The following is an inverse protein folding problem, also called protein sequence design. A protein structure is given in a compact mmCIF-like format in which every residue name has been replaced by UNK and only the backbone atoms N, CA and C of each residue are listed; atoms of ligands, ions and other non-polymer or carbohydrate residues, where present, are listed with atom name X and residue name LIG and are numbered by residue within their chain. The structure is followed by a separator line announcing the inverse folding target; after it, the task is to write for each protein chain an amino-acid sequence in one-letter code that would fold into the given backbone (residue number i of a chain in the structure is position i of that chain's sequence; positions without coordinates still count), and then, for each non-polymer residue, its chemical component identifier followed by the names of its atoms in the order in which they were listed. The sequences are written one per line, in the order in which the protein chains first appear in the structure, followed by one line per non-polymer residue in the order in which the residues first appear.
data_IF_075233354954
#
_entry.id   IF_075233354954
#
_cell.length_a   1.000
_cell.length_b   1.000
_cell.length_c   1.000
_cell.angle_alpha   90.00
_cell.angle_beta   90.00
_cell.angle_gamma   90.00
#
_symmetry.space_group_name_H-M   'P 1'
#
loop_
_entity.id
_entity.type
_entity.pdbx_description
1 polymer ?
#
# COMPACT_ATOMS: atom_id res chain seq x y z
N UNK A 1 -41.62 -35.11 -28.18
CA UNK A 1 -41.35 -33.79 -26.52
C UNK A 1 -39.78 -34.54 -26.22
N UNK A 2 -39.12 -33.34 -25.85
CA UNK A 2 -37.69 -32.84 -25.78
C UNK A 2 -36.92 -34.48 -24.72
N UNK A 3 -35.68 -34.43 -24.65
CA UNK A 3 -34.41 -33.74 -24.63
C UNK A 3 -33.30 -35.58 -24.63
N UNK A 4 -32.33 -35.07 -25.70
CA UNK A 4 -31.35 -35.50 -26.17
C UNK A 4 -30.14 -34.89 -25.19
N UNK A 5 -29.68 -35.71 -24.56
CA UNK A 5 -28.18 -35.68 -23.80
C UNK A 5 -27.60 -34.38 -23.58
N UNK A 6 -26.99 -33.37 -23.44
CA UNK A 6 -26.36 -32.38 -24.06
C UNK A 6 -25.07 -32.74 -23.16
N UNK A 7 -23.58 -33.16 -24.18
CA UNK A 7 -22.73 -33.21 -23.96
C UNK A 7 -22.04 -32.45 -22.83
N UNK A 8 -21.07 -33.16 -21.96
CA UNK A 8 -20.06 -32.83 -21.19
C UNK A 8 -19.09 -32.14 -22.06
N UNK A 9 -19.16 -31.12 -22.18
CA UNK A 9 -17.76 -30.04 -22.13
C UNK A 9 -16.87 -30.20 -21.42
N UNK A 10 -15.51 -31.13 -21.76
CA UNK A 10 -14.47 -31.15 -20.39
C UNK A 10 -14.34 -29.68 -21.67
N UNK A 11 -14.27 -28.47 -20.35
CA UNK A 11 -13.78 -27.43 -20.46
C UNK A 11 -12.15 -28.07 -20.21
N UNK A 12 -11.00 -28.05 -20.51
CA UNK A 12 -9.68 -28.01 -20.29
C UNK A 12 -9.43 -26.66 -19.35
N UNK A 13 -9.03 -27.22 -17.59
CA UNK A 13 -8.70 -26.44 -17.13
C UNK A 13 -7.60 -26.20 -17.64
N UNK A 14 -6.93 -25.14 -18.31
CA UNK A 14 -6.06 -24.28 -18.42
C UNK A 14 -5.64 -24.25 -17.12
N UNK A 15 -4.44 -24.48 -16.64
CA UNK A 15 -3.88 -23.71 -15.46
C UNK A 15 -3.26 -22.83 -15.51
N UNK A 16 -4.21 -21.55 -15.32
CA UNK A 16 -3.45 -20.55 -15.66
C UNK A 16 -2.64 -20.03 -14.82
N UNK A 17 -1.79 -19.47 -15.33
CA UNK A 17 -0.47 -19.16 -14.96
C UNK A 17 -0.77 -18.02 -13.78
N UNK A 18 -0.24 -17.58 -12.16
CA UNK A 18 -0.68 -16.69 -11.48
C UNK A 18 -0.46 -15.55 -12.23
N UNK A 19 -1.16 -14.42 -12.11
CA UNK A 19 -0.59 -13.40 -12.19
C UNK A 19 0.59 -13.45 -10.95
N UNK A 20 2.23 -12.78 -11.43
CA UNK A 20 3.09 -12.61 -10.83
C UNK A 20 3.64 -11.22 -10.51
N UNK A 21 3.81 -10.91 -11.86
CA UNK A 21 4.58 -9.68 -12.22
C UNK A 21 3.08 -9.07 -13.46
N UNK A 22 3.98 -7.65 -13.61
CA UNK A 22 3.22 -6.76 -14.45
C UNK A 22 3.46 -7.07 -15.65
N UNK A 23 4.24 -7.80 -16.07
CA UNK A 23 4.76 -8.71 -17.57
C UNK A 23 3.46 -9.35 -17.96
N UNK A 24 3.36 -10.21 -16.91
CA UNK A 24 2.17 -11.34 -16.85
C UNK A 24 0.53 -10.74 -16.83
N UNK A 25 0.48 -9.83 -16.02
CA UNK A 25 -0.72 -9.09 -16.03
C UNK A 25 -1.07 -8.53 -18.10
N UNK A 26 -0.32 -7.76 -18.13
CA UNK A 26 0.12 -7.23 -19.38
C UNK A 26 -0.14 -7.72 -20.75
N UNK A 27 0.49 -9.10 -20.48
CA UNK A 27 0.23 -10.20 -21.67
C UNK A 27 -1.40 -10.51 -21.81
N UNK A 28 -2.11 -11.17 -20.42
CA UNK A 28 -3.08 -11.54 -20.12
C UNK A 28 -4.04 -10.41 -20.67
N UNK A 29 -3.96 -9.26 -20.36
CA UNK A 29 -4.93 -8.35 -20.31
C UNK A 29 -4.58 -7.37 -22.33
N UNK A 30 -3.95 -8.02 -23.25
CA UNK A 30 -3.38 -7.25 -24.24
C UNK A 30 -3.85 -6.60 -24.97
N UNK A 31 -5.53 -7.17 -25.31
CA UNK A 31 -6.56 -6.73 -25.83
C UNK A 31 -6.95 -5.07 -25.32
N UNK A 32 -6.58 -4.81 -24.12
CA UNK A 32 -7.05 -3.15 -23.44
C UNK A 32 -5.61 -2.10 -23.63
N UNK A 33 -4.61 -2.89 -24.01
CA UNK A 33 -3.39 -2.02 -23.76
C UNK A 33 -2.95 -0.71 -24.84
N UNK A 34 -3.85 -0.28 -26.19
CA UNK A 34 -3.99 0.42 -26.90
C UNK A 34 -5.56 1.09 -26.96
N UNK A 35 -5.96 1.31 -25.91
CA UNK A 35 -7.12 2.11 -25.35
C UNK A 35 -6.66 3.12 -25.22
N UNK A 36 -7.61 4.39 -25.07
CA UNK A 36 -7.14 5.25 -24.15
C UNK A 36 -8.03 6.11 -23.30
N UNK A 37 -6.92 6.62 -22.04
CA UNK A 37 -8.55 7.09 -21.11
C UNK A 37 -8.49 8.56 -21.39
N UNK A 38 -8.01 9.33 -22.16
CA UNK A 38 -7.94 10.46 -22.82
C UNK A 38 -9.24 10.49 -23.30
N UNK A 39 -9.59 9.66 -24.08
CA UNK A 39 -11.12 9.55 -25.26
C UNK A 39 -12.07 8.82 -24.48
N UNK A 40 -11.70 8.23 -23.45
CA UNK A 40 -12.81 7.21 -22.72
C UNK A 40 -12.96 5.67 -23.12
N UNK A 41 -12.99 5.08 -22.36
CA UNK A 41 -13.05 3.73 -22.39
C UNK A 41 -14.76 3.21 -21.91
N UNK A 42 -15.10 2.61 -23.24
CA UNK A 42 -16.72 2.25 -23.34
C UNK A 42 -16.88 0.54 -23.82
N UNK A 43 -17.43 0.07 -22.45
CA UNK A 43 -17.91 -1.71 -22.82
C UNK A 43 -18.89 -1.33 -22.92
N UNK A 44 -19.93 -1.29 -24.80
CA UNK A 44 -21.56 -1.61 -24.83
C UNK A 44 -22.15 -2.66 -24.19
N UNK A 45 -22.93 -3.04 -23.10
CA UNK A 45 -23.76 -4.10 -23.20
C UNK A 45 -24.76 -4.06 -24.41
N UNK A 46 -25.12 -5.33 -24.53
CA UNK A 46 -26.15 -6.04 -25.28
C UNK A 46 -27.32 -6.17 -24.56
N UNK A 47 -28.19 -5.18 -24.09
CA UNK A 47 -29.40 -5.05 -23.52
C UNK A 47 -29.92 -6.23 -23.05
N UNK A 48 -30.63 -6.79 -22.29
CA UNK A 48 -31.33 -7.81 -21.85
C UNK A 48 -32.70 -7.70 -21.52
N UNK A 49 -32.99 -6.28 -21.36
CA UNK A 49 -34.18 -5.56 -21.24
C UNK A 49 -34.43 -4.03 -21.94
N UNK A 50 -35.72 -3.48 -22.38
CA UNK A 50 -35.58 -2.08 -22.52
C UNK A 50 -35.15 -1.22 -21.12
N UNK A 51 -35.34 -1.38 -20.49
CA UNK A 51 -35.69 -0.46 -19.19
C UNK A 51 -34.19 -0.39 -18.71
N UNK A 52 -32.89 -0.62 -18.64
CA UNK A 52 -31.54 -0.41 -18.02
C UNK A 52 -30.40 -0.62 -19.24
N UNK A 53 -29.90 0.57 -19.94
CA UNK A 53 -28.91 0.36 -20.84
C UNK A 53 -28.39 1.24 -20.05
N UNK A 54 -27.56 0.84 -19.28
CA UNK A 54 -26.81 2.07 -18.16
C UNK A 54 -25.17 1.01 -19.18
N UNK A 55 -24.64 2.31 -19.29
CA UNK A 55 -23.51 2.59 -20.59
C UNK A 55 -22.30 3.00 -19.64
N UNK A 56 -21.41 2.35 -19.13
CA UNK A 56 -20.24 2.77 -18.26
C UNK A 56 -19.05 2.86 -19.24
N UNK A 57 -18.48 3.71 -18.64
CA UNK A 57 -17.33 4.61 -19.32
C UNK A 57 -16.47 4.74 -18.22
N UNK A 58 -14.83 4.52 -18.50
CA UNK A 58 -13.77 4.78 -17.41
C UNK A 58 -12.87 6.04 -18.76
N UNK A 59 -12.92 7.35 -17.90
CA UNK A 59 -11.74 8.16 -18.32
C UNK A 59 -10.88 9.01 -17.27
N UNK A 60 -9.74 9.95 -17.77
CA UNK A 60 -9.05 10.64 -17.34
C UNK A 60 -10.60 11.95 -16.23
N UNK A 61 -9.95 12.19 -14.85
CA UNK A 61 -10.28 13.56 -14.14
C UNK A 61 -10.21 14.59 -15.04
N UNK A 62 -10.97 15.68 -14.90
CA UNK A 62 -10.68 16.72 -15.60
C UNK A 62 -11.00 17.65 -13.31
N UNK A 63 -10.21 18.51 -13.87
CA UNK A 63 -9.68 19.81 -12.49
C UNK A 63 -11.52 20.18 -11.96
N UNK A 64 -12.60 20.75 -12.41
CA UNK A 64 -13.85 20.93 -12.62
C UNK A 64 -14.82 20.11 -11.56
N UNK A 65 -14.39 18.30 -11.66
CA UNK A 65 -14.93 17.21 -11.43
C UNK A 65 -14.41 16.93 -9.79
N UNK A 66 -13.43 17.75 -9.24
CA UNK A 66 -12.87 17.48 -7.84
C UNK A 66 -13.90 17.49 -7.01
N UNK A 67 -14.61 18.79 -7.15
CA UNK A 67 -16.41 18.51 -6.05
C UNK A 67 -16.99 17.58 -6.25
N UNK A 68 -17.01 16.77 -7.32
CA UNK A 68 -18.00 15.74 -7.07
C UNK A 68 -17.19 14.13 -7.05
N UNK A 69 -15.79 14.31 -6.71
CA UNK A 69 -14.92 13.62 -5.98
C UNK A 69 -14.92 13.29 -4.66
N UNK A 70 -14.98 14.28 -4.19
CA UNK A 70 -14.98 14.71 -2.70
C UNK A 70 -16.18 14.20 -2.17
N UNK A 71 -17.50 15.32 -2.81
CA UNK A 71 -18.52 14.22 -2.62
C UNK A 71 -19.00 12.92 -2.59
N UNK A 72 -18.17 12.23 -3.46
CA UNK A 72 -18.18 10.48 -3.52
C UNK A 72 -17.35 10.32 -2.37
N UNK A 73 -16.38 10.52 -1.52
CA UNK A 73 -15.54 10.51 -0.54
C UNK A 73 -16.66 10.61 0.69
N UNK A 74 -17.18 11.83 0.67
CA UNK A 74 -17.77 12.04 1.95
C UNK A 74 -18.99 11.26 1.71
N UNK A 75 -19.74 10.83 1.10
CA UNK A 75 -21.35 9.84 1.08
C UNK A 75 -20.58 8.37 1.40
N UNK A 76 -19.61 8.07 0.61
CA UNK A 76 -19.10 6.80 0.83
C UNK A 76 -18.57 6.46 2.09
N UNK A 77 -17.69 6.77 2.76
CA UNK A 77 -17.67 6.72 3.99
C UNK A 77 -17.86 7.74 4.97
N UNK A 78 -19.36 8.04 5.02
CA UNK A 78 -20.00 9.16 5.76
C UNK A 78 -19.23 10.36 6.65
N UNK A 79 -18.28 10.98 6.04
CA UNK A 79 -17.73 11.97 6.26
C UNK A 79 -16.50 11.39 7.74
N UNK A 80 -16.11 10.27 7.36
CA UNK A 80 -15.01 9.55 8.18
C UNK A 80 -14.15 9.08 7.45
N UNK A 81 -14.06 9.83 6.34
CA UNK A 81 -12.41 9.17 5.82
C UNK A 81 -11.10 10.10 6.72
N UNK A 82 -10.37 8.83 6.40
CA UNK A 82 -9.02 9.00 7.80
C UNK A 82 -8.52 10.48 6.94
N UNK A 83 -8.14 10.46 5.53
CA UNK A 83 -7.35 11.46 5.22
C UNK A 83 -8.22 12.30 4.87
N UNK A 84 -7.81 13.39 5.51
CA UNK A 84 -9.14 14.89 4.75
C UNK A 84 -9.09 15.32 3.66
N UNK A 85 -7.74 15.07 2.82
CA UNK A 85 -7.62 15.88 1.70
C UNK A 85 -8.28 15.18 0.74
N UNK A 86 -8.86 13.96 0.53
CA UNK A 86 -9.91 13.66 -0.74
C UNK A 86 -11.28 13.69 0.18
N UNK A 87 -11.90 14.83 1.11
CA UNK A 87 -12.76 15.93 1.68
C UNK A 87 -12.46 16.81 1.49
N UNK A 88 -11.55 17.71 0.66
CA UNK A 88 -11.11 18.69 0.24
C UNK A 88 -11.30 18.70 -1.85
N UNK A 89 -12.44 19.68 -1.94
CA UNK A 89 -12.53 19.50 -3.39
C UNK A 89 -11.05 20.30 -4.06
N UNK A 90 -10.55 21.55 -3.29
CA UNK A 90 -9.15 22.36 -3.37
C UNK A 90 -8.12 21.79 -3.70
N UNK A 91 -7.81 20.35 -2.70
CA UNK A 91 -6.69 19.13 -2.41
C UNK A 91 -6.86 18.23 -3.84
N UNK A 92 -8.28 18.05 -3.70
CA UNK A 92 -8.52 16.93 -5.40
C UNK A 92 -7.99 17.70 -6.42
N UNK A 93 -8.55 19.01 -6.70
CA UNK A 93 -8.11 19.86 -8.00
C UNK A 93 -6.60 19.72 -8.23
N UNK A 94 -5.63 20.00 -6.98
CA UNK A 94 -4.64 20.52 -7.03
C UNK A 94 -4.01 18.79 -7.60
N UNK A 95 -4.23 17.77 -6.65
CA UNK A 95 -3.80 16.10 -7.02
C UNK A 95 -4.30 16.07 -8.94
N UNK A 96 -5.33 16.67 -9.57
CA UNK A 96 -5.83 16.73 -10.81
C UNK A 96 -5.00 17.20 -11.62
N UNK A 97 -4.50 18.37 -11.11
CA UNK A 97 -3.34 19.45 -11.82
C UNK A 97 -1.65 19.03 -12.18
N UNK A 98 -1.78 18.18 -10.53
CA UNK A 98 -0.19 17.68 -10.62
C UNK A 98 0.22 16.45 -11.94
N UNK A 99 1.19 16.62 -12.26
CA UNK A 99 1.26 15.62 -13.41
C UNK A 99 1.66 14.55 -13.08
N UNK A 100 2.35 13.87 -12.11
CA UNK A 100 2.81 12.61 -11.32
C UNK A 100 1.07 12.02 -10.86
N UNK A 101 -0.04 12.27 -10.69
CA UNK A 101 -1.41 12.11 -10.24
C UNK A 101 -1.75 11.54 -11.69
N UNK A 102 -2.62 10.43 -11.82
CA UNK A 102 -3.32 9.81 -12.67
C UNK A 102 -5.06 9.53 -11.87
N UNK A 103 -5.93 10.33 -12.01
CA UNK A 103 -7.08 10.43 -11.70
C UNK A 103 -8.11 9.67 -12.62
N UNK A 104 -8.64 8.72 -12.34
CA UNK A 104 -9.29 7.36 -13.57
C UNK A 104 -11.10 7.34 -12.99
N UNK A 105 -12.08 8.36 -13.68
CA UNK A 105 -13.71 8.62 -12.94
C UNK A 105 -14.37 6.99 -14.06
N UNK A 106 -15.70 6.54 -13.47
CA UNK A 106 -16.35 5.71 -13.48
C UNK A 106 -17.47 6.86 -13.90
N UNK A 107 -17.91 6.94 -14.97
CA UNK A 107 -18.68 6.83 -15.48
C UNK A 107 -20.01 6.32 -15.69
N UNK A 108 -21.07 6.73 -16.00
CA UNK A 108 -22.61 6.17 -16.71
C UNK A 108 -23.13 7.65 -17.26
N UNK A 109 -24.14 6.67 -18.45
CA UNK A 109 -24.76 7.70 -19.16
C UNK A 109 -24.52 8.87 -19.38
N UNK A 110 -23.07 9.18 -19.88
CA UNK A 110 -22.48 10.14 -21.03
C UNK A 110 -21.49 11.07 -19.66
N UNK A 111 -21.97 11.25 -18.57
CA UNK A 111 -21.55 12.15 -17.45
C UNK A 111 -21.66 12.09 -15.73
N UNK A 112 -22.57 11.33 -15.75
CA UNK A 112 -22.86 10.80 -13.78
C UNK A 112 -21.69 10.35 -13.52
N UNK A 113 -20.49 10.87 -12.84
CA UNK A 113 -19.56 9.89 -11.69
C UNK A 113 -20.42 9.78 -10.56
N UNK A 114 -20.02 8.46 -10.81
CA UNK A 114 -20.14 6.70 -9.60
C UNK A 114 -19.00 6.23 -9.19
N UNK A 115 -17.76 6.94 -9.53
CA UNK A 115 -16.74 6.11 -8.85
C UNK A 115 -15.26 7.18 -9.01
N UNK A 116 -14.31 6.84 -8.47
CA UNK A 116 -12.90 7.08 -8.57
C UNK A 116 -11.67 6.66 -8.35
N UNK A 117 -10.71 6.43 -8.94
CA UNK A 117 -9.48 5.64 -8.39
C UNK A 117 -8.39 7.28 -8.68
N UNK A 118 -7.45 6.93 -7.49
CA UNK A 118 -6.59 7.58 -8.06
C UNK A 118 -5.17 6.89 -8.35
N UNK A 119 -4.20 7.48 -9.05
CA UNK A 119 -2.94 6.66 -8.94
C UNK A 119 -1.82 7.86 -8.91
N UNK A 120 -0.76 7.79 -8.34
CA UNK A 120 0.43 8.47 -7.50
C UNK A 120 1.52 8.11 -8.44
N UNK A 121 2.21 8.50 -9.23
CA UNK A 121 3.61 8.15 -9.76
C UNK A 121 4.51 8.69 -9.01
N UNK A 122 5.57 8.34 -8.53
CA UNK A 122 6.37 8.64 -7.93
C UNK A 122 7.96 8.31 -8.08
N UNK A 123 8.36 9.34 -9.40
CA UNK A 123 9.59 9.23 -10.49
C UNK A 123 10.58 8.62 -9.27
N UNK A 124 10.99 9.89 -8.03
CA UNK A 124 12.45 9.33 -7.14
C UNK A 124 12.35 7.95 -6.90
N UNK A 125 11.36 7.11 -6.22
CA UNK A 125 12.07 6.21 -6.01
C UNK A 125 11.24 4.94 -6.69
N UNK A 126 10.88 5.21 -8.40
CA UNK A 126 9.92 4.88 -9.29
C UNK A 126 8.85 3.85 -8.69
N UNK A 127 8.00 4.34 -8.39
CA UNK A 127 7.11 3.64 -7.37
C UNK A 127 5.54 4.24 -8.29
N UNK A 128 4.22 3.15 -8.15
CA UNK A 128 3.14 4.03 -8.44
C UNK A 128 2.45 3.42 -7.13
N UNK A 129 1.60 4.18 -6.26
CA UNK A 129 0.72 4.34 -5.09
C UNK A 129 -0.95 4.26 -5.89
N UNK A 130 -1.59 3.27 -5.78
CA UNK A 130 -2.82 3.46 -5.30
C UNK A 130 -3.74 3.72 -4.43
N UNK A 131 -4.52 5.18 -4.61
CA UNK A 131 -4.99 5.79 -3.83
C UNK A 131 -6.13 5.89 -4.06
N UNK A 132 -7.01 6.03 -3.66
CA UNK A 132 -8.58 6.96 -3.30
C UNK A 132 -9.45 5.87 -3.86
N UNK A 133 -9.55 4.49 -3.99
CA UNK A 133 -10.63 3.92 -4.78
C UNK A 133 -12.55 4.20 -3.65
N UNK A 134 -12.98 4.89 -4.50
CA UNK A 134 -14.51 5.11 -4.51
C UNK A 134 -15.14 4.97 -5.22
N UNK A 135 -16.32 3.90 -4.78
CA UNK A 135 -17.38 3.81 -5.78
C UNK A 135 -19.22 4.37 -4.81
N UNK A 136 -20.12 4.43 -5.38
CA UNK A 136 -21.22 5.50 -5.14
C UNK A 136 -21.72 3.67 -4.66
N UNK A 137 -22.84 3.22 -3.90
CA UNK A 137 -22.75 1.81 -3.23
C UNK A 137 -23.78 1.41 -4.19
N UNK A 138 -24.68 1.92 -4.19
CA UNK A 138 -25.53 1.84 -5.51
C UNK A 138 -25.82 0.92 -6.94
N UNK A 139 -24.12 1.55 -7.32
CA UNK A 139 -23.40 0.69 -8.71
C UNK A 139 -22.40 -0.03 -8.49
N UNK A 140 -22.23 -0.28 -7.07
CA UNK A 140 -21.41 -1.48 -6.75
C UNK A 140 -22.15 -2.77 -7.09
N UNK A 141 -21.07 -3.88 -7.52
CA UNK A 141 -21.62 -5.71 -8.42
C UNK A 141 -22.49 -5.15 -9.78
N UNK A 142 -21.83 -3.72 -9.91
CA UNK A 142 -22.36 -3.70 -11.74
C UNK A 142 -21.49 -4.31 -12.25
N UNK A 143 -21.84 -5.28 -12.93
CA UNK A 143 -21.05 -6.38 -14.33
C UNK A 143 -19.89 -6.14 -15.13
N UNK A 144 -20.35 -4.55 -15.41
CA UNK A 144 -19.18 -3.97 -16.64
C UNK A 144 -18.01 -3.06 -16.09
N UNK A 145 -18.12 -2.82 -14.19
CA UNK A 145 -17.25 -2.16 -13.80
C UNK A 145 -16.01 -2.67 -13.78
N UNK A 146 -15.91 -3.87 -13.61
CA UNK A 146 -14.79 -4.86 -13.03
C UNK A 146 -14.28 -4.49 -14.34
N UNK A 147 -14.43 -4.95 -15.72
CA UNK A 147 -14.49 -4.69 -17.27
C UNK A 147 -13.55 -3.34 -17.46
N UNK A 148 -14.22 -2.35 -16.87
CA UNK A 148 -13.82 -0.84 -16.85
C UNK A 148 -12.31 -0.52 -16.03
N UNK A 149 -12.55 -1.58 -14.89
CA UNK A 149 -11.39 -1.05 -14.61
C UNK A 149 -9.89 -1.83 -14.44
N UNK A 150 -10.21 -3.11 -14.92
CA UNK A 150 -9.32 -3.73 -15.70
C UNK A 150 -8.78 -3.19 -16.93
N UNK A 151 -9.51 -2.41 -17.71
CA UNK A 151 -9.18 -1.53 -18.92
C UNK A 151 -8.09 -0.78 -18.70
N UNK A 152 -9.02 0.33 -18.03
CA UNK A 152 -7.94 1.52 -17.27
C UNK A 152 -6.60 1.02 -16.80
N UNK A 153 -6.61 0.16 -15.98
CA UNK A 153 -5.75 -0.12 -14.86
C UNK A 153 -4.57 -0.81 -16.43
N UNK A 154 -5.03 -1.63 -17.21
CA UNK A 154 -4.40 -2.20 -18.49
C UNK A 154 -3.51 -0.75 -18.83
N UNK A 155 -4.11 0.06 -19.36
CA UNK A 155 -3.87 1.27 -20.06
C UNK A 155 -2.66 2.43 -19.12
N UNK A 156 -3.04 2.34 -17.86
CA UNK A 156 -2.27 2.65 -16.56
C UNK A 156 -0.85 2.36 -16.36
N UNK A 157 -0.95 0.60 -16.66
CA UNK A 157 0.22 -0.17 -16.32
C UNK A 157 1.41 0.31 -17.79
N UNK A 158 0.67 -0.06 -18.79
CA UNK A 158 1.57 0.59 -19.92
C UNK A 158 2.01 1.35 -20.15
N UNK A 159 1.09 2.99 -19.82
CA UNK A 159 1.34 4.30 -19.82
C UNK A 159 2.72 4.21 -18.90
N UNK A 160 3.15 3.63 -17.83
CA UNK A 160 4.34 3.67 -16.71
C UNK A 160 5.29 2.25 -16.84
N UNK A 161 5.18 1.37 -18.09
CA UNK A 161 5.75 1.06 -18.48
C UNK A 161 7.69 0.86 -18.13
N UNK A 162 8.47 0.04 -16.91
CA UNK A 162 9.74 0.46 -17.58
C UNK A 162 9.98 1.49 -16.24
N UNK A 163 9.15 2.12 -16.34
CA UNK A 163 9.37 3.52 -15.50
C UNK A 163 8.72 3.73 -13.84
N UNK A 164 7.57 2.88 -13.77
CA UNK A 164 7.09 2.48 -12.53
C UNK A 164 7.02 1.25 -12.51
N UNK A 165 8.28 0.62 -11.00
CA UNK A 165 8.57 -0.60 -10.99
C UNK A 165 7.86 -1.70 -10.48
N UNK A 166 7.28 -0.95 -9.18
CA UNK A 166 6.55 -0.77 -8.21
C UNK A 166 5.39 -0.33 -8.03
N UNK A 167 4.23 -1.24 -8.40
CA UNK A 167 2.50 -0.60 -7.83
C UNK A 167 2.01 -1.27 -6.73
N UNK A 168 1.57 -0.37 -5.88
CA UNK A 168 1.24 -1.01 -4.74
C UNK A 168 -0.26 -0.01 -3.86
N UNK A 169 -0.71 -0.66 -2.81
CA UNK A 169 -2.01 0.29 -2.58
C UNK A 169 -2.28 -0.35 -1.25
N UNK A 170 -3.01 -0.11 -0.56
CA UNK A 170 -3.74 -0.61 1.09
C UNK A 170 -5.45 -1.05 0.55
N UNK A 171 -5.66 -1.83 0.88
CA UNK A 171 -6.97 -2.58 1.23
C UNK A 171 -7.03 -2.94 2.41
N UNK A 172 -8.93 -2.13 3.19
CA UNK A 172 -9.28 -2.39 4.79
C UNK A 172 -9.72 -3.94 4.64
N UNK A 173 -9.07 -4.31 5.49
CA UNK A 173 -9.36 -5.98 6.13
C UNK A 173 -10.90 -6.06 6.31
N UNK A 174 -11.80 -5.39 6.50
CA UNK A 174 -13.43 -5.09 6.64
C UNK A 174 -13.75 -5.03 5.62
N UNK A 175 -13.31 -5.18 4.60
CA UNK A 175 -13.87 -4.34 3.11
C UNK A 175 -13.48 -5.95 1.96
N UNK A 176 -14.18 -7.16 2.03
CA UNK A 176 -13.61 -7.78 0.64
C UNK A 176 -13.61 -7.46 -0.63
N UNK A 177 -14.63 -7.09 -1.03
CA UNK A 177 -14.88 -6.38 -2.44
C UNK A 177 -13.23 -5.35 -2.70
N UNK A 178 -13.03 -4.57 -1.90
CA UNK A 178 -11.48 -4.16 -2.31
C UNK A 178 -10.57 -5.15 -2.22
N UNK A 179 -10.54 -5.77 -1.50
CA UNK A 179 -9.58 -6.69 -1.74
C UNK A 179 -9.54 -7.59 -2.68
N UNK A 180 -10.75 -8.06 -3.28
CA UNK A 180 -11.15 -8.99 -4.17
C UNK A 180 -10.84 -8.14 -5.74
N UNK A 181 -10.95 -6.71 -5.73
CA UNK A 181 -10.47 -5.70 -6.44
C UNK A 181 -9.03 -5.79 -6.89
N UNK A 182 -8.26 -5.85 -5.90
CA UNK A 182 -6.90 -5.42 -5.85
C UNK A 182 -6.03 -6.57 -6.13
N UNK A 183 -6.41 -7.95 -5.85
CA UNK A 183 -6.52 -9.44 -6.14
C UNK A 183 -6.85 -9.42 -8.08
N UNK A 184 -7.84 -9.10 -8.11
CA UNK A 184 -8.07 -8.83 -10.08
C UNK A 184 -7.17 -8.09 -10.58
N UNK A 185 -6.60 -7.02 -10.31
CA UNK A 185 -5.61 -6.52 -10.63
C UNK A 185 -4.71 -7.04 -10.50
N UNK A 186 -4.15 -7.82 -10.28
CA UNK A 186 -2.66 -8.67 -9.70
C UNK A 186 -2.05 -7.86 -8.42
N UNK A 187 -2.15 -7.33 -7.30
CA UNK A 187 -2.03 -6.72 -6.41
C UNK A 187 -2.17 -7.95 -5.57
N UNK A 188 -1.01 -8.10 -5.01
CA UNK A 188 -0.66 -9.66 -3.52
C UNK A 188 -0.48 -9.22 -2.11
N UNK A 189 -1.19 -9.71 -1.77
CA UNK A 189 -0.56 -8.98 -0.23
C UNK A 189 0.58 -9.48 0.57
N UNK A 190 1.33 -8.23 0.96
CA UNK A 190 2.66 -8.61 1.42
C UNK A 190 2.87 -8.06 2.93
N UNK A 191 2.35 -6.59 3.45
CA UNK A 191 2.23 -7.02 4.98
C UNK A 191 0.84 -7.06 5.35
N UNK A 192 0.63 -7.06 6.68
CA UNK A 192 -0.59 -6.33 7.03
C UNK A 192 -0.27 -5.47 8.72
N UNK A 193 -1.58 -4.56 7.97
CA UNK A 193 -1.64 -3.21 9.16
C UNK A 193 -2.38 -2.96 10.01
N UNK A 194 -2.03 -3.78 11.45
CA UNK A 194 -3.18 -3.85 11.99
C UNK A 194 -3.55 -2.66 12.94
N UNK A 195 -4.91 -2.64 12.65
CA UNK A 195 -5.65 -1.21 13.63
C UNK A 195 -5.12 0.35 12.79
N UNK A 196 -4.54 0.32 11.54
CA UNK A 196 -3.86 1.71 11.05
C UNK A 196 -4.57 2.49 11.31
N UNK A 197 -6.13 2.20 10.32
CA UNK A 197 -6.92 3.47 10.35
C UNK A 197 -8.08 3.26 10.95
N UNK A 198 -8.82 4.64 10.91
CA UNK A 198 -9.98 4.78 11.26
C UNK A 198 -10.99 5.17 10.28
N UNK A 199 -12.04 3.99 9.87
CA UNK A 199 -13.30 4.37 8.64
C UNK A 199 -14.47 3.88 9.78
N UNK A 200 -14.99 4.57 9.84
CA UNK A 200 -16.76 4.40 9.92
C UNK A 200 -16.73 4.85 11.26
N UNK A 201 -15.69 5.84 12.54
CA UNK A 201 -15.33 5.88 13.52
C UNK A 201 -15.30 4.41 14.36
N UNK A 202 -14.53 3.32 13.36
CA UNK A 202 -14.20 2.05 13.66
C UNK A 202 -12.68 1.93 13.64
N UNK A 203 -10.99 1.10 14.30
CA UNK A 203 -10.79 0.63 14.21
C UNK A 203 -10.20 -0.38 13.42
N UNK A 204 -9.66 0.01 11.91
CA UNK A 204 -9.73 -1.27 11.24
C UNK A 204 -7.96 -1.52 10.63
N UNK A 205 -7.86 -2.75 10.36
CA UNK A 205 -6.89 -3.06 9.54
C UNK A 205 -6.22 -3.07 8.11
N UNK A 206 -5.41 -3.19 7.70
CA UNK A 206 -5.32 -3.10 6.33
C UNK A 206 -4.18 -3.49 5.97
N UNK A 207 -4.35 -4.14 4.40
CA UNK A 207 -3.00 -4.98 3.62
C UNK A 207 -2.81 -4.07 2.89
N UNK A 208 -1.33 -4.34 3.00
CA UNK A 208 -0.37 -3.31 1.58
C UNK A 208 -0.36 -4.63 1.23
N UNK A 209 -0.64 -4.54 -0.38
CA UNK A 209 -0.81 -4.94 -1.96
C UNK A 209 -0.39 -4.65 -2.56
N UNK A 210 0.92 -5.25 -3.35
CA UNK A 210 2.26 -5.22 -4.66
C UNK A 210 1.57 -6.02 -5.80
N UNK A 211 2.05 -5.10 -6.87
CA UNK A 211 2.65 -5.81 -7.56
C UNK A 211 3.79 -5.35 -8.40
N UNK A 212 5.08 -6.34 -8.49
CA UNK A 212 5.94 -5.78 -9.52
C UNK A 212 6.08 -5.94 -10.86
N UNK A 213 6.81 -5.11 -11.38
CA UNK A 213 7.76 -5.35 -12.23
C UNK A 213 8.73 -6.10 -12.57
N UNK A 214 9.00 -7.69 -13.57
CA UNK A 214 9.74 -8.52 -13.63
C UNK A 214 11.01 -8.05 -13.29
N UNK A 215 11.54 -6.96 -13.77
CA UNK A 215 12.95 -6.85 -13.38
C UNK A 215 13.45 -6.16 -12.44
N UNK A 216 12.58 -5.63 -11.43
CA UNK A 216 12.38 -5.38 -9.88
C UNK A 216 13.03 -6.10 -9.09
N UNK A 217 12.77 -7.59 -9.43
CA UNK A 217 13.20 -8.72 -8.69
C UNK A 217 14.23 -9.63 -9.18
N UNK A 218 14.36 -9.06 -10.56
CA UNK A 218 15.69 -10.23 -11.24
C UNK A 218 16.75 -9.31 -11.49
N UNK A 219 16.69 -8.16 -12.19
CA UNK A 219 17.82 -7.49 -12.53
C UNK A 219 17.83 -5.96 -11.49
N UNK A 220 16.85 -5.52 -10.58
CA UNK A 220 17.05 -4.12 -9.74
C UNK A 220 17.23 -4.58 -8.19
N UNK A 221 17.33 -5.68 -8.13
CA UNK A 221 16.80 -5.87 -6.71
C UNK A 221 18.23 -6.28 -6.07
N UNK A 222 18.79 -5.56 -4.66
CA UNK A 222 20.14 -5.77 -4.01
C UNK A 222 20.42 -7.46 -4.40
N UNK A 223 21.24 -7.65 -4.83
CA UNK A 223 22.29 -8.97 -4.90
C UNK A 223 22.94 -9.28 -3.19
N UNK A 224 22.82 -8.28 -2.34
CA UNK A 224 23.34 -8.94 -1.20
C UNK A 224 22.41 -9.88 -0.45
N UNK A 225 22.75 -10.70 0.41
CA UNK A 225 22.06 -11.62 1.21
C UNK A 225 21.51 -11.03 2.40
N UNK A 226 20.11 -10.92 2.46
CA UNK A 226 19.34 -10.49 3.58
C UNK A 226 19.52 -11.06 4.86
N UNK A 227 19.83 -10.19 5.81
CA UNK A 227 20.18 -10.61 7.01
C UNK A 227 18.94 -10.26 8.11
N UNK A 228 18.47 -11.26 8.32
CA UNK A 228 17.06 -11.01 9.39
C UNK A 228 17.13 -11.97 10.61
N UNK A 229 16.39 -11.38 11.83
CA UNK A 229 16.46 -11.52 13.04
C UNK A 229 15.24 -12.78 13.38
N UNK A 230 15.30 -14.23 14.01
CA UNK A 230 14.20 -14.63 13.52
C UNK A 230 12.98 -14.91 13.65
N UNK A 231 12.48 -13.66 14.59
CA UNK A 231 10.80 -13.40 14.46
C UNK A 231 10.22 -12.70 13.13
N UNK A 232 11.55 -12.52 12.21
CA UNK A 232 11.34 -12.42 10.64
C UNK A 232 10.83 -13.40 9.79
N UNK A 233 11.43 -14.68 10.18
CA UNK A 233 11.59 -15.54 8.80
C UNK A 233 10.60 -15.90 8.30
N UNK A 234 9.00 -16.58 9.35
CA UNK A 234 7.76 -16.71 8.52
C UNK A 234 7.29 -15.50 7.69
N UNK A 235 7.48 -14.49 7.90
CA UNK A 235 6.92 -13.15 6.87
C UNK A 235 8.19 -12.94 5.59
N UNK A 236 9.37 -13.41 5.45
CA UNK A 236 10.37 -13.74 4.65
C UNK A 236 10.00 -15.16 4.32
N UNK A 237 9.59 -16.20 4.30
CA UNK A 237 9.33 -17.44 3.84
C UNK A 237 7.62 -17.43 3.01
N UNK A 238 6.84 -16.52 3.57
CA UNK A 238 5.78 -16.54 2.41
C UNK A 238 6.65 -15.29 0.94
N UNK A 239 7.67 -14.42 0.89
CA UNK A 239 7.79 -13.86 -0.08
C UNK A 239 9.07 -14.65 -1.03
N UNK A 240 9.66 -15.75 0.01
CA UNK A 240 10.36 -16.42 -0.71
C UNK A 240 9.62 -17.41 -1.85
N UNK A 241 8.77 -18.09 -0.80
CA UNK A 241 7.98 -19.08 -1.58
C UNK A 241 7.22 -18.86 -2.90
N UNK A 242 6.76 -17.26 -2.88
CA UNK A 242 6.24 -16.37 -4.10
C UNK A 242 7.19 -15.60 -5.14
N UNK A 243 8.52 -15.52 -5.39
CA UNK A 243 9.36 -14.71 -5.46
C UNK A 243 10.27 -15.41 -5.56
N UNK A 244 10.60 -16.23 -5.50
CA UNK A 244 12.20 -17.00 -5.40
C UNK A 244 13.40 -16.11 -4.96
N UNK A 245 13.22 -15.71 -4.05
CA UNK A 245 14.42 -14.81 -3.69
C UNK A 245 15.78 -15.39 -2.95
N UNK A 246 16.04 -16.30 -3.32
CA UNK A 246 17.14 -17.37 -2.40
C UNK A 246 17.06 -17.16 -0.81
N UNK A 247 17.65 -18.14 0.32
CA UNK A 247 17.48 -18.33 1.56
C UNK A 247 18.02 -16.92 2.39
N UNK A 248 17.49 -16.47 3.33
CA UNK A 248 18.38 -15.33 4.28
C UNK A 248 19.29 -16.04 5.07
N UNK A 249 20.13 -15.06 5.30
CA UNK A 249 20.64 -15.46 6.43
C UNK A 249 19.92 -14.83 8.06
N UNK A 250 20.12 -15.97 8.95
CA UNK A 250 19.41 -15.53 10.22
C UNK A 250 20.49 -15.24 11.25
N UNK A 251 19.86 -14.14 12.02
CA UNK A 251 21.20 -13.59 13.19
C UNK A 251 19.95 -13.82 14.37
N UNK A 252 20.42 -15.07 15.03
CA UNK A 252 19.69 -15.12 16.28
C UNK A 252 20.04 -14.25 17.43
N UNK A 253 21.38 -13.77 17.65
CA UNK A 253 22.05 -13.01 18.84
C UNK A 253 22.43 -12.27 18.79
N UNK A 254 21.91 -10.99 18.27
CA UNK A 254 22.07 -9.45 18.33
C UNK A 254 21.87 -9.18 19.70
N UNK A 255 22.87 -9.80 21.21
CA UNK A 255 23.06 -9.04 22.17
C UNK A 255 23.48 -7.27 22.45
N UNK A 256 22.67 -6.32 22.32
CA UNK A 256 22.90 -4.73 21.82
C UNK A 256 23.25 -4.40 23.43
N UNK A 257 24.91 -3.85 23.19
CA UNK A 257 25.39 -3.25 24.56
C UNK A 257 25.60 -1.14 23.55
N UNK A 258 24.69 -0.67 24.85
CA UNK A 258 25.05 0.91 24.15
C UNK A 258 26.18 1.71 24.69
N UNK A 259 26.91 2.15 24.21
CA UNK A 259 27.73 3.56 24.85
C UNK A 259 27.18 3.90 25.69
N UNK A 260 27.07 4.62 27.05
CA UNK A 260 26.34 5.29 27.97
C UNK A 260 26.76 6.59 27.49
N UNK A 261 28.27 7.10 27.00
CA UNK A 261 28.50 8.47 27.06
C UNK A 261 28.25 8.64 25.84
N UNK A 262 28.44 8.16 24.61
CA UNK A 262 28.04 8.76 23.12
C UNK A 262 26.35 8.94 23.10
N UNK A 263 25.42 7.79 24.43
CA UNK A 263 24.20 7.94 23.85
C UNK A 263 23.22 9.11 24.60
N UNK A 264 24.36 9.72 25.72
CA UNK A 264 24.13 10.77 26.38
C UNK A 264 24.69 12.22 25.83
N UNK A 265 25.49 12.41 24.61
CA UNK A 265 26.23 13.21 24.26
C UNK A 265 25.07 12.84 22.87
N UNK A 266 24.82 12.36 22.31
CA UNK A 266 23.42 12.10 21.51
C UNK A 266 22.51 12.89 21.93
N UNK A 267 21.93 12.60 22.78
CA UNK A 267 20.56 13.10 23.75
C UNK A 267 20.72 14.59 23.79
N UNK A 268 21.88 15.06 24.21
CA UNK A 268 22.49 16.41 24.21
C UNK A 268 22.50 17.43 22.91
N UNK A 269 22.76 16.55 22.17
CA UNK A 269 22.75 17.03 20.50
C UNK A 269 21.73 16.75 20.22
N UNK A 270 20.49 16.49 20.48
CA UNK A 270 19.24 16.44 20.06
C UNK A 270 18.40 17.33 19.49
N UNK A 271 18.08 17.49 18.15
CA UNK A 271 17.56 18.21 17.66
C UNK A 271 15.78 18.37 17.51
N UNK A 272 14.84 19.05 17.92
CA UNK A 272 13.74 18.43 17.32
C UNK A 272 12.94 19.77 16.62
N UNK A 273 12.25 19.32 15.43
CA UNK A 273 11.51 20.04 14.35
C UNK A 273 10.16 19.56 13.94
N UNK A 274 8.73 20.60 13.97
CA UNK A 274 7.69 20.39 13.60
C UNK A 274 7.57 21.16 12.80
N UNK A 275 6.81 20.78 11.21
CA UNK A 275 5.78 21.42 10.41
C UNK A 275 4.92 21.07 10.20
N UNK A 276 4.02 21.60 10.51
CA UNK A 276 2.65 21.01 9.85
C UNK A 276 1.88 22.03 8.61
N UNK A 277 1.14 20.98 7.88
CA UNK A 277 0.40 21.28 6.50
C UNK A 277 -1.30 22.04 7.13
N UNK A 278 -1.60 22.52 5.72
CA UNK A 278 -2.73 23.16 5.75
C UNK A 278 -3.85 22.43 6.22
N UNK A 279 -3.75 20.90 6.55
CA UNK A 279 -4.60 19.88 6.75
C UNK A 279 -4.74 19.14 8.38
N UNK A 280 -3.55 19.95 9.10
CA UNK A 280 -3.97 19.62 10.40
C UNK A 280 -2.87 18.66 11.05
N UNK A 281 -1.93 18.00 9.82
CA UNK A 281 -1.32 16.96 9.91
C UNK A 281 0.46 17.83 10.21
N UNK A 282 1.20 16.83 11.05
CA UNK A 282 2.71 17.56 11.10
C UNK A 282 3.65 16.09 10.97
N UNK A 283 4.92 17.26 10.03
CA UNK A 283 6.02 16.49 10.19
C UNK A 283 6.74 16.59 10.89
N UNK A 284 6.78 15.49 11.54
CA UNK A 284 8.22 15.54 13.05
C UNK A 284 9.43 15.07 12.68
N UNK A 285 10.50 15.93 12.49
CA UNK A 285 11.96 15.81 12.39
C UNK A 285 12.54 15.38 14.24
N UNK A 286 13.32 14.36 13.94
CA UNK A 286 14.10 14.60 15.18
C UNK A 286 15.92 13.86 14.20
N UNK A 287 16.63 14.79 14.88
CA UNK A 287 18.18 15.37 14.42
C UNK A 287 19.07 15.51 14.88
N UNK A 288 20.44 15.47 14.53
CA UNK A 288 21.89 14.94 15.82
C UNK A 288 22.38 16.16 14.99
N UNK A 289 22.97 17.29 16.06
CA UNK A 289 23.48 19.10 15.52
C UNK A 289 25.08 18.57 15.25
N UNK A 290 25.43 18.79 14.34
CA UNK A 290 26.91 18.59 13.41
C UNK A 290 27.08 17.06 12.73
N UNK A 291 25.48 16.31 12.85
CA UNK A 291 25.38 14.93 11.97
C UNK A 291 24.40 15.08 10.87
N UNK A 292 24.24 13.90 10.12
CA UNK A 292 23.68 13.96 8.85
C UNK A 292 22.46 13.36 9.15
N UNK A 293 22.22 12.63 10.72
CA UNK A 293 21.42 11.53 10.81
C UNK A 293 19.76 12.42 11.38
N UNK A 294 19.02 11.41 11.24
CA UNK A 294 17.48 11.82 11.38
C UNK A 294 16.64 10.56 11.82
N UNK A 295 15.75 10.71 12.09
CA UNK A 295 14.43 9.90 11.81
C UNK A 295 13.16 11.28 12.04
N UNK A 296 12.37 11.21 11.13
CA UNK A 296 11.28 12.04 10.51
C UNK A 296 9.76 11.22 10.88
N UNK A 297 8.60 11.40 10.75
CA UNK A 297 7.82 10.77 10.29
C UNK A 297 6.50 11.68 10.13
N UNK A 298 5.08 11.19 9.55
CA UNK A 298 4.04 12.03 9.40
C UNK A 298 3.07 11.77 11.00
N UNK A 299 3.15 12.57 11.62
CA UNK A 299 1.87 12.62 12.79
C UNK A 299 0.29 13.24 12.28
N UNK A 300 -0.60 12.50 12.13
CA UNK A 300 -2.12 12.64 11.63
C UNK A 300 -2.88 13.00 13.05
N UNK A 301 -3.41 14.04 13.47
CA UNK A 301 -3.66 13.93 14.89
C UNK A 301 -4.98 13.28 15.27
N UNK A 302 -5.54 13.25 14.00
CA UNK A 302 -7.16 12.99 13.55
C UNK A 302 -7.34 11.55 14.42
N UNK A 303 -6.54 10.39 13.64
CA UNK A 303 -6.27 9.16 13.91
C UNK A 303 -5.26 8.57 14.88
N UNK A 304 -4.50 9.39 15.32
CA UNK A 304 -3.87 9.63 16.87
C UNK A 304 -2.31 8.47 15.85
N UNK A 305 -2.19 8.48 14.74
CA UNK A 305 -0.56 7.85 14.37
C UNK A 305 0.52 8.19 14.14
N UNK A 306 1.32 7.88 13.41
CA UNK A 306 2.72 7.80 12.94
C UNK A 306 3.12 7.23 11.79
N UNK A 307 2.87 7.81 10.87
CA UNK A 307 3.10 7.12 9.19
C UNK A 307 4.37 7.74 8.72
N UNK A 308 4.85 7.03 7.12
CA UNK A 308 5.76 7.22 6.21
C UNK A 308 7.13 7.42 7.47
N UNK A 309 7.44 6.70 8.05
CA UNK A 309 8.85 7.08 8.72
C UNK A 309 9.87 6.57 7.95
N UNK A 310 10.91 7.92 7.89
CA UNK A 310 11.93 7.72 7.90
C UNK A 310 12.88 7.66 8.07
N UNK A 311 14.35 7.38 8.34
CA UNK A 311 15.48 7.44 8.89
C UNK A 311 16.88 7.55 8.29
N UNK A 312 17.96 7.93 8.86
CA UNK A 312 19.37 7.64 8.63
C UNK A 312 20.17 7.87 9.34
N UNK A 313 20.85 6.77 9.87
CA UNK A 313 21.81 6.90 11.29
C UNK A 313 22.82 6.11 10.24
N UNK A 314 24.04 6.33 11.31
CA UNK A 314 25.35 6.23 10.90
C UNK A 314 26.39 4.76 12.43
N UNK A 315 24.99 4.57 13.11
CA UNK A 315 25.75 4.01 14.43
C UNK A 315 24.23 3.27 14.82
N UNK A 316 24.27 2.32 15.93
CA UNK A 316 23.50 2.06 16.71
C UNK A 316 22.86 2.74 17.89
N UNK A 317 23.65 3.35 18.42
CA UNK A 317 23.14 4.28 19.46
C UNK A 317 22.22 5.91 19.08
N UNK A 318 22.30 6.14 17.66
CA UNK A 318 21.94 7.15 17.17
C UNK A 318 20.34 6.33 17.11
N UNK A 319 20.24 5.19 16.42
CA UNK A 319 18.65 4.70 16.32
C UNK A 319 18.12 4.91 17.76
N UNK A 320 18.89 3.97 18.48
CA UNK A 320 18.39 3.85 19.98
C UNK A 320 17.61 4.91 20.65
N UNK A 321 18.55 6.33 20.42
CA UNK A 321 18.02 7.87 21.04
C UNK A 321 16.94 7.83 20.28
N UNK A 322 17.13 8.26 18.63
CA UNK A 322 15.45 8.47 18.18
C UNK A 322 14.15 7.49 18.71
N UNK A 323 14.73 5.89 18.84
CA UNK A 323 13.19 5.38 18.95
C UNK A 323 12.89 5.87 20.06
N UNK A 324 13.61 5.88 21.12
CA UNK A 324 13.22 6.61 22.92
C UNK A 324 12.41 7.79 23.15
N UNK A 325 13.04 8.71 21.76
CA UNK A 325 12.19 10.07 21.95
C UNK A 325 11.19 10.03 20.89
N UNK A 326 10.83 9.04 20.26
CA UNK A 326 9.60 8.55 19.58
C UNK A 326 8.44 7.93 20.68
N UNK A 327 8.76 7.51 21.07
CA UNK A 327 8.35 6.28 22.42
C UNK A 327 7.71 7.67 23.53
N UNK A 328 8.55 8.40 24.29
CA UNK A 328 8.38 9.72 24.70
C UNK A 328 6.83 10.42 24.17
N UNK A 329 7.05 10.43 22.91
CA UNK A 329 6.04 11.28 21.74
C UNK A 329 4.31 10.00 21.88
N UNK A 330 4.61 9.02 21.52
CA UNK A 330 3.92 8.51 21.71
C UNK A 330 2.90 8.57 23.03
N UNK A 331 3.27 8.49 24.04
CA UNK A 331 2.62 8.84 24.95
C UNK A 331 1.99 10.28 25.17
N UNK A 332 3.12 11.18 25.09
CA UNK A 332 2.81 12.79 25.01
C UNK A 332 1.35 12.94 24.31
N UNK A 333 1.16 12.45 22.97
CA UNK A 333 0.50 12.48 22.11
C UNK A 333 -0.74 11.66 22.13
N UNK A 334 -0.72 10.30 22.58
CA UNK A 334 -1.36 9.57 23.00
C UNK A 334 -1.52 8.43 22.04
N UNK A 335 -0.48 8.56 20.96
CA UNK A 335 -0.21 7.59 19.42
C UNK A 335 -0.86 6.35 19.72
N UNK A 336 -1.64 5.62 18.73
CA UNK A 336 -2.28 4.27 19.03
C UNK A 336 -1.56 3.48 17.64
N UNK A 337 -0.84 4.12 16.71
CA UNK A 337 -0.32 3.16 15.86
C UNK A 337 0.79 4.23 15.35
N UNK A 338 2.18 3.47 15.14
CA UNK A 338 3.51 3.41 14.46
C UNK A 338 3.82 2.57 13.60
N UNK A 339 4.13 3.12 12.20
CA UNK A 339 4.92 2.07 11.18
C UNK A 339 6.01 2.64 10.90
N UNK A 340 7.43 1.32 10.78
CA UNK A 340 8.22 1.81 10.36
C UNK A 340 9.14 1.01 9.35
N UNK A 341 9.79 1.29 8.28
CA UNK A 341 10.09 0.60 7.43
C UNK A 341 11.99 0.28 7.81
N UNK A 342 12.27 -0.83 7.80
CA UNK A 342 13.69 -1.04 8.33
C UNK A 342 14.36 -2.16 7.21
N UNK A 343 15.73 -1.63 7.07
CA UNK A 343 16.46 -2.64 6.24
C UNK A 343 16.51 -4.22 6.21
N UNK A 344 16.34 -4.82 5.59
CA UNK A 344 16.56 -6.00 5.41
C UNK A 344 17.94 -6.53 6.07
N UNK A 345 18.53 -5.88 5.72
CA UNK A 345 19.76 -5.76 5.59
C UNK A 345 20.86 -5.49 7.16
N UNK A 346 20.23 -4.93 8.26
CA UNK A 346 20.52 -4.35 9.61
C UNK A 346 20.44 -5.09 10.37
N UNK A 347 20.27 -6.23 10.42
CA UNK A 347 19.96 -6.75 11.83
C UNK A 347 19.71 -6.46 13.43
N UNK A 348 20.74 -5.54 13.67
CA UNK A 348 21.14 -4.40 14.44
C UNK A 348 19.58 -3.42 14.83
N UNK A 349 19.34 -2.84 13.74
CA UNK A 349 18.33 -1.96 13.90
C UNK A 349 16.87 -2.58 13.99
N UNK A 350 16.78 -3.92 12.89
CA UNK A 350 15.50 -4.84 13.46
C UNK A 350 15.66 -5.30 14.90
N UNK A 351 17.05 -5.46 15.78
CA UNK A 351 16.68 -5.54 16.73
C UNK A 351 16.70 -4.70 17.84
N UNK A 352 16.66 -3.37 17.46
CA UNK A 352 16.48 -2.33 18.30
C UNK A 352 14.83 -2.03 17.99
N UNK A 353 14.08 -2.04 17.39
CA UNK A 353 12.71 -1.81 16.48
C UNK A 353 12.04 -3.04 17.57
N UNK A 354 12.06 -4.47 17.57
CA UNK A 354 11.60 -5.62 18.09
C UNK A 354 12.07 -4.94 19.54
N UNK A 355 13.11 -5.08 20.38
CA UNK A 355 13.03 -4.97 21.86
C UNK A 355 12.49 -3.25 22.53
N UNK A 356 12.44 -2.35 21.42
CA UNK A 356 11.32 -1.52 21.72
C UNK A 356 10.03 -1.35 21.43
N UNK A 357 9.16 -2.34 21.51
CA UNK A 357 8.17 -2.94 21.27
C UNK A 357 7.69 -3.14 20.00
N UNK A 358 8.21 -2.69 19.38
CA UNK A 358 7.87 -3.11 17.50
C UNK A 358 7.30 -4.55 17.51
N UNK A 359 6.40 -5.01 16.54
CA UNK A 359 6.39 -6.16 15.80
C UNK A 359 6.59 -5.97 14.24
N UNK A 360 7.33 -7.38 13.99
CA UNK A 360 6.87 -7.24 12.11
C UNK A 360 5.81 -7.40 11.74
N UNK A 361 5.76 -7.16 10.34
CA UNK A 361 4.01 -7.05 10.05
C UNK A 361 4.16 -7.14 8.49
N UNK A 362 4.99 -7.45 8.17
CA UNK A 362 5.57 -8.23 6.36
C UNK A 362 6.92 -8.31 5.92
N UNK A 363 7.36 -8.58 5.03
CA UNK A 363 8.51 -8.64 4.36
C UNK A 363 8.57 -7.97 3.00
N UNK A 364 8.92 -6.91 2.39
CA UNK A 364 8.43 -6.41 1.28
C UNK A 364 9.92 -6.22 0.55
N UNK A 365 9.81 -7.68 -0.57
CA UNK A 365 11.37 -7.22 -1.43
C UNK A 365 11.19 -5.67 -2.63
N UNK A 366 12.02 -5.69 -2.83
CA UNK A 366 12.33 -4.10 -3.77
C UNK A 366 11.50 -2.93 -3.07
N UNK A 367 11.44 -2.78 -1.72
CA UNK A 367 10.87 -1.74 -1.10
C UNK A 367 11.69 -0.33 -1.35
N UNK A 368 13.09 -0.13 -1.03
CA UNK A 368 13.69 1.18 -0.85
C UNK A 368 14.90 1.15 -2.19
N UNK A 369 14.33 2.41 -2.82
CA UNK A 369 15.18 2.22 -3.91
C UNK A 369 16.36 3.13 -3.41
N UNK A 370 17.85 2.54 -3.56
CA UNK A 370 19.13 3.16 -3.34
C UNK A 370 19.95 3.78 -4.69
N UNK A 371 19.22 5.08 -4.92
CA UNK A 371 19.68 5.91 -5.95
C UNK A 371 21.30 5.66 -6.37
N UNK A 372 22.38 5.49 -5.18
CA UNK A 372 23.75 5.59 -5.90
C UNK A 372 23.69 4.54 -6.48
N UNK A 373 23.29 3.37 -5.70
CA UNK A 373 23.55 1.58 -6.74
C UNK A 373 22.47 1.48 -7.87
N UNK A 374 21.48 2.07 -8.20
CA UNK A 374 20.28 1.81 -8.73
C UNK A 374 20.25 0.53 -8.89
N UNK A 375 19.58 -0.04 -7.38
CA UNK A 375 18.76 -0.76 -6.86
C UNK A 375 18.15 -0.63 -5.81
N UNK A 376 17.67 -1.79 -5.52
CA UNK A 376 16.09 -1.69 -4.77
C UNK A 376 16.43 -2.95 -3.51
N UNK A 377 16.25 -1.94 -2.12
CA UNK A 377 16.87 -3.31 -1.18
C UNK A 377 15.12 -3.55 -0.30
N UNK A 378 15.33 -4.76 0.33
CA UNK A 378 14.62 -5.32 0.68
C UNK A 378 14.27 -4.68 2.20
N UNK A 379 12.92 -4.38 2.87
CA UNK A 379 12.55 -3.89 3.36
C UNK A 379 11.55 -4.61 4.52
N UNK A 380 11.50 -4.48 6.52
CA UNK A 380 10.59 -5.30 6.85
C UNK A 380 9.96 -3.94 7.63
N UNK A 381 8.94 -4.07 7.38
CA UNK A 381 7.55 -3.45 8.18
C UNK A 381 7.89 -3.60 10.15
N UNK A 382 7.90 -2.38 10.97
CA UNK A 382 7.87 -2.86 12.04
C UNK A 382 6.65 -1.67 12.56
N UNK A 383 5.52 -2.71 13.28
CA UNK A 383 4.55 -1.84 13.70
C UNK A 383 4.57 -1.89 15.45
N UNK A 384 4.36 -0.55 15.86
CA UNK A 384 3.51 -0.37 17.31
C UNK A 384 1.98 0.04 17.01
N UNK A 385 1.13 -0.48 17.71
CA UNK A 385 0.06 -0.94 17.81
C UNK A 385 -0.64 -0.76 19.92
N UNK A 386 -1.53 0.17 19.48
CA UNK A 386 -2.41 -0.24 21.08
C UNK A 386 -3.39 -1.27 20.91
N UNK A 387 -3.53 -2.17 22.15
CA UNK A 387 -4.85 -3.27 22.23
C UNK A 387 -4.42 -4.84 21.34
N UNK A 388 -5.61 -5.23 21.08
CA UNK A 388 -5.49 -6.22 19.95
C UNK A 388 -6.16 -5.82 18.88
N UNK A 389 -5.67 -7.05 17.69
CA UNK A 389 -6.43 -6.72 16.40
C UNK A 389 -7.93 -6.65 16.72
N UNK A 390 -8.72 -6.12 15.83
CA UNK A 390 -10.12 -6.38 16.02
C UNK A 390 -10.65 -7.18 14.96
N UNK A 391 -11.14 -8.43 15.31
CA UNK A 391 -12.44 -9.53 14.78
C UNK A 391 -12.91 -9.53 13.46
N UNK A 392 -13.60 -7.61 13.25
CA UNK A 392 -14.22 -7.56 12.21
C UNK A 392 -13.23 -7.71 11.21
N UNK A 393 -12.63 -8.80 10.36
CA UNK A 393 -12.11 -9.26 8.90
C UNK A 393 -13.09 -9.85 8.07
N UNK A 394 -13.23 -9.28 7.32
CA UNK A 394 -13.72 -9.94 6.20
C UNK A 394 -12.83 -10.27 4.76
N UNK A 395 -12.30 -11.45 4.82
CA UNK A 395 -11.05 -11.67 4.22
C UNK A 395 -11.24 -12.37 3.02
N UNK A 396 -10.96 -12.10 1.80
CA UNK A 396 -10.70 -13.27 0.81
C UNK A 396 -9.40 -14.44 0.86
N UNK A 397 -9.63 -15.18 0.38
CA UNK A 397 -8.77 -16.38 0.18
C UNK A 397 -7.52 -15.93 -0.15
N UNK A 398 -7.30 -15.43 -0.98
CA UNK A 398 -5.57 -15.08 -0.81
C UNK A 398 -4.82 -14.20 0.64
N UNK A 399 -6.14 -13.35 0.50
CA UNK A 399 -5.57 -12.54 2.16
C UNK A 399 -5.72 -13.69 3.37
N UNK A 400 -6.57 -14.71 3.39
CA UNK A 400 -6.22 -15.38 4.69
C UNK A 400 -5.49 -16.58 4.17
N UNK A 401 -4.73 -16.63 3.53
CA UNK A 401 -3.68 -17.58 3.07
C UNK A 401 -2.79 -16.77 3.35
N UNK A 402 -1.92 -15.59 2.89
CA UNK A 402 -0.86 -14.41 3.92
C UNK A 402 -0.65 -14.81 5.21
N UNK A 403 -2.47 -14.77 5.42
CA UNK A 403 -2.31 -14.30 7.35
C UNK A 403 -2.31 -15.47 8.01
N UNK A 404 -2.25 -16.66 7.17
CA UNK A 404 -2.09 -17.98 7.89
C UNK A 404 -1.10 -18.07 7.86
N UNK A 405 -0.13 -17.70 6.50
CA UNK A 405 1.31 -18.28 6.80
C UNK A 405 2.52 -17.40 7.52
N UNK A 406 1.81 -15.80 7.83
CA UNK A 406 2.85 -14.87 8.67
C UNK A 406 2.34 -15.49 10.26
N UNK A 407 1.52 -16.14 10.54
CA UNK A 407 0.62 -16.87 11.60
C UNK A 407 0.49 -15.88 12.81
N UNK A 408 -0.34 -14.48 12.74
CA UNK A 408 -0.16 -13.35 13.42
C UNK A 408 0.59 -13.88 14.91
N UNK A 409 0.81 -14.06 15.49
CA UNK A 409 1.32 -13.95 17.45
C UNK A 409 0.61 -12.97 17.93
N UNK A 410 -0.94 -12.87 17.24
CA UNK A 410 -2.14 -12.26 17.86
C UNK A 410 -3.04 -12.69 18.48
N UNK A 411 -3.48 -12.21 20.19
CA UNK A 411 -4.26 -13.23 20.65
C UNK A 411 -5.61 -12.68 19.83
N UNK A 412 -6.49 -13.35 19.07
CA UNK A 412 -7.91 -13.17 18.91
C UNK A 412 -8.53 -12.93 20.08
#
# INVERSE_FOLDING_TARGET
MFLKSKSTVKEEVLIRKPIVTIQDFLSKYAKYQNLSLEDGITFPKKPRSKEQKVTPTVQIAKPEEAQIISEIFKQVYQNTYPYKEMESPGEIQKMIEEPDYLWMLFKINGNEVIGCVALKFEASVKSMYLHGFAMKKEYQGTTSLPKLVMAGWTVALKKYEKKALIWFGEARSAHSKSQFLSDLLGLKPIAFFPKKDIFFNQEESELLLILYDEDLITKYRSKKTPKIIPRILKYYSYVLQRYQLGFPEVFDHVKLEFDDIRTKTIKQNLIYQEENDNMGNSLITFSIKNSDAYISFIHRPFIRIFEKTEYKVSNKEQLFVFIEEVKELILKLKIRYWEFFASAYHPIHQTILYNSGLKPFGYVPCYKYVKEEDVFEDQIVFIYYEGKVNGNLKLIPEVENFLKTIKPTWDF
#
